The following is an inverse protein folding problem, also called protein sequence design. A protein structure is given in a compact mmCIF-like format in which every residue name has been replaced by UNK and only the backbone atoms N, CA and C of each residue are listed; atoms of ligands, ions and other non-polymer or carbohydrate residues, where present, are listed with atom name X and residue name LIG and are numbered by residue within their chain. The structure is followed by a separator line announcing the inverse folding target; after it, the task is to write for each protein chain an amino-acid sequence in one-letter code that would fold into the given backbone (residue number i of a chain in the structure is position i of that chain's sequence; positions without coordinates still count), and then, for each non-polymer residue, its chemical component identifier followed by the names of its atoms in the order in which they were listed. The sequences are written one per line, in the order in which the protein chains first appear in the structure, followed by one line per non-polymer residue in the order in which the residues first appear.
data_IF_378365385361
#
_entry.id   IF_378365385361
#
_cell.length_a   1.000
_cell.length_b   1.000
_cell.length_c   1.000
_cell.angle_alpha   90.00
_cell.angle_beta   90.00
_cell.angle_gamma   90.00
#
_symmetry.space_group_name_H-M   'P 1'
#
loop_
_entity.id
_entity.type
_entity.pdbx_description
1 polymer ?
#
# COMPACT_ATOMS: atom_id res chain seq x y z
N UNK A 1 -57.42 36.01 -47.63
CA UNK A 1 -57.33 35.83 -46.33
C UNK A 1 -56.76 35.35 -45.47
N UNK A 2 -55.55 34.75 -45.41
CA UNK A 2 -54.76 35.34 -44.95
C UNK A 2 -54.52 35.17 -43.27
N UNK A 3 -53.51 34.52 -42.72
CA UNK A 3 -53.38 34.30 -41.37
C UNK A 3 -53.98 32.74 -40.38
N UNK A 4 -53.00 31.68 -41.06
CA UNK A 4 -53.34 30.60 -40.33
C UNK A 4 -52.02 29.68 -40.09
N UNK A 5 -50.95 30.02 -41.28
CA UNK A 5 -49.73 29.20 -41.31
C UNK A 5 -48.33 29.37 -40.56
N UNK A 6 -48.01 30.33 -40.03
CA UNK A 6 -47.07 30.86 -39.15
C UNK A 6 -46.70 30.99 -37.76
N UNK A 7 -47.89 30.19 -37.01
CA UNK A 7 -47.39 29.89 -35.56
C UNK A 7 -47.25 28.78 -35.03
N UNK A 8 -46.84 28.05 -35.63
CA UNK A 8 -46.38 26.72 -35.01
C UNK A 8 -45.56 25.86 -34.85
N UNK A 9 -44.42 27.01 -35.37
CA UNK A 9 -42.36 26.92 -35.61
C UNK A 9 -41.87 27.21 -34.74
N UNK A 10 -42.11 28.34 -33.63
CA UNK A 10 -41.24 29.24 -32.86
C UNK A 10 -41.40 28.91 -31.49
N UNK A 11 -42.60 28.14 -31.27
CA UNK A 11 -42.32 27.61 -29.87
C UNK A 11 -41.65 26.12 -29.25
N UNK A 12 -41.10 25.66 -30.09
CA UNK A 12 -39.85 23.95 -29.84
C UNK A 12 -38.60 24.63 -30.05
N UNK A 13 -38.04 25.59 -30.59
CA UNK A 13 -37.08 26.22 -30.42
C UNK A 13 -36.58 26.61 -29.33
N UNK A 14 -37.26 27.26 -28.73
CA UNK A 14 -36.45 28.11 -27.06
C UNK A 14 -36.92 27.35 -25.44
N UNK A 15 -37.34 25.77 -25.60
CA UNK A 15 -37.65 25.31 -24.70
C UNK A 15 -35.80 23.82 -24.55
N UNK A 16 -35.24 23.83 -25.57
CA UNK A 16 -33.73 23.04 -25.99
C UNK A 16 -32.95 24.01 -25.41
N UNK A 17 -33.21 25.31 -25.96
CA UNK A 17 -31.49 26.04 -25.55
C UNK A 17 -31.92 26.79 -23.96
N UNK A 18 -32.56 26.06 -23.26
CA UNK A 18 -32.93 26.31 -21.67
C UNK A 18 -32.00 25.20 -20.93
N UNK A 19 -32.18 24.11 -21.72
CA UNK A 19 -32.02 23.15 -20.50
C UNK A 19 -30.23 22.88 -20.88
N UNK A 20 -29.83 22.96 -22.24
CA UNK A 20 -28.49 23.03 -22.25
C UNK A 20 -27.66 24.06 -21.71
N UNK A 21 -28.18 25.16 -21.17
CA UNK A 21 -27.13 26.29 -20.42
C UNK A 21 -27.54 26.05 -19.17
N UNK A 22 -28.63 25.38 -18.35
CA UNK A 22 -28.42 24.70 -16.83
C UNK A 22 -27.36 23.77 -16.75
N UNK A 23 -26.96 22.87 -17.62
CA UNK A 23 -26.21 21.72 -16.98
C UNK A 23 -25.06 22.14 -18.31
N UNK A 24 -24.74 23.05 -18.91
CA UNK A 24 -23.37 23.28 -18.93
C UNK A 24 -22.61 24.99 -17.96
N UNK A 25 -23.66 25.22 -17.00
CA UNK A 25 -23.85 26.09 -15.84
C UNK A 25 -22.80 25.44 -14.65
N UNK A 26 -23.44 23.82 -14.19
CA UNK A 26 -23.00 23.42 -13.18
C UNK A 26 -22.03 22.69 -13.57
N UNK A 27 -21.21 22.36 -14.91
CA UNK A 27 -20.33 21.75 -15.03
C UNK A 27 -18.50 22.74 -14.62
N UNK A 28 -19.12 23.91 -14.71
CA UNK A 28 -18.06 25.07 -14.98
C UNK A 28 -18.06 25.28 -13.43
N UNK A 29 -18.30 24.60 -12.30
CA UNK A 29 -18.06 24.84 -11.08
C UNK A 29 -17.80 23.81 -10.35
N UNK A 30 -16.84 22.75 -10.62
CA UNK A 30 -16.27 22.01 -10.38
C UNK A 30 -14.55 22.24 -10.93
N UNK A 31 -14.14 22.58 -9.87
CA UNK A 31 -12.57 22.41 -10.64
C UNK A 31 -12.15 21.52 -10.78
N UNK A 32 -11.98 21.37 -12.64
CA UNK A 32 -11.19 20.65 -13.03
C UNK A 32 -9.72 20.70 -12.62
N UNK A 33 -9.69 20.24 -10.97
CA UNK A 33 -7.70 20.21 -10.75
C UNK A 33 -7.38 19.52 -11.94
N UNK A 34 -6.27 19.99 -12.42
CA UNK A 34 -5.46 19.25 -12.73
C UNK A 34 -4.82 18.46 -11.54
N UNK A 35 -4.93 16.70 -11.63
CA UNK A 35 -4.82 16.13 -10.91
C UNK A 35 -2.99 15.98 -10.48
N UNK A 36 -3.47 16.96 -8.86
CA UNK A 36 -2.33 17.27 -8.21
C UNK A 36 -1.80 15.55 -8.07
N UNK A 37 -0.65 15.56 -8.76
CA UNK A 37 0.03 14.31 -8.13
C UNK A 37 0.60 14.45 -6.81
N UNK A 38 -0.55 13.45 -6.00
CA UNK A 38 -0.66 13.82 -4.61
C UNK A 38 0.94 12.80 -4.38
N UNK A 39 1.41 13.63 -3.53
CA UNK A 39 2.84 13.20 -2.93
C UNK A 39 2.90 11.71 -2.12
N UNK A 40 3.78 10.94 -2.46
CA UNK A 40 3.58 9.69 -1.95
C UNK A 40 4.11 10.01 -0.39
N UNK A 41 3.20 8.83 0.80
CA UNK A 41 3.76 9.12 2.03
C UNK A 41 5.50 8.70 2.05
N UNK A 42 5.76 9.34 2.87
CA UNK A 42 7.03 9.63 2.93
C UNK A 42 8.25 11.08 1.80
N UNK A 43 7.69 10.96 0.92
CA UNK A 43 7.83 12.37 -0.32
C UNK A 43 8.65 13.53 0.44
N UNK A 44 9.77 13.62 0.45
CA UNK A 44 10.91 13.04 -0.09
C UNK A 44 11.96 11.62 0.72
N UNK A 45 11.37 11.56 2.04
CA UNK A 45 12.13 10.73 2.68
C UNK A 45 11.87 9.45 2.47
N UNK A 46 12.50 8.36 2.49
CA UNK A 46 12.11 7.12 2.40
C UNK A 46 12.43 6.28 3.93
N UNK A 47 11.28 5.57 4.63
CA UNK A 47 12.09 4.78 6.03
C UNK A 47 12.64 3.79 5.28
N UNK A 48 13.53 3.12 6.44
CA UNK A 48 14.03 2.03 6.42
C UNK A 48 13.18 0.74 6.59
N UNK A 49 13.16 -0.33 5.90
CA UNK A 49 12.22 -1.53 6.34
C UNK A 49 13.35 -2.66 6.61
N UNK A 50 12.74 -3.76 7.38
CA UNK A 50 13.80 -5.09 7.33
C UNK A 50 13.84 -5.88 5.88
N UNK A 51 14.53 -6.42 5.46
CA UNK A 51 14.68 -7.15 4.19
C UNK A 51 14.74 -8.57 5.10
N UNK A 52 13.86 -9.45 5.16
CA UNK A 52 13.58 -11.49 5.66
C UNK A 52 14.63 -12.17 4.90
N UNK A 53 14.83 -13.27 5.18
CA UNK A 53 15.50 -14.47 4.74
C UNK A 53 15.17 -14.83 3.16
N UNK A 54 16.33 -15.15 2.20
CA UNK A 54 15.85 -15.21 1.19
C UNK A 54 15.07 -16.28 0.54
N UNK A 55 14.54 -18.16 1.64
CA UNK A 55 13.60 -18.43 1.45
C UNK A 55 12.17 -17.68 1.53
N UNK A 56 11.93 -16.52 1.77
CA UNK A 56 10.97 -15.47 2.24
C UNK A 56 10.02 -16.71 3.38
N UNK A 57 10.80 -17.03 4.06
CA UNK A 57 10.28 -17.99 5.75
C UNK A 57 9.33 -17.32 6.06
N UNK A 58 10.01 -16.07 6.73
CA UNK A 58 9.21 -15.35 7.64
C UNK A 58 7.86 -14.56 6.72
N UNK A 59 7.76 -14.03 5.99
CA UNK A 59 6.88 -13.52 4.90
C UNK A 59 5.83 -15.10 4.58
N UNK A 60 5.97 -15.59 4.16
CA UNK A 60 5.24 -16.59 4.03
C UNK A 60 4.26 -17.02 5.28
N UNK A 61 4.96 -17.35 6.01
CA UNK A 61 4.42 -17.44 8.12
C UNK A 61 3.50 -15.91 8.19
N UNK A 62 3.50 -15.57 8.11
CA UNK A 62 3.17 -13.69 8.05
C UNK A 62 1.65 -13.96 6.73
N UNK A 63 1.91 -14.49 5.80
CA UNK A 63 0.82 -14.79 4.56
C UNK A 63 -0.05 -15.65 4.95
N UNK A 64 -0.18 -16.88 5.69
CA UNK A 64 -0.45 -17.75 6.26
C UNK A 64 -1.31 -17.36 7.78
N UNK A 65 -0.58 -16.77 8.54
CA UNK A 65 -1.48 -15.92 9.47
C UNK A 65 -2.27 -15.12 9.44
N UNK A 66 -2.28 -14.20 8.08
CA UNK A 66 -3.56 -13.30 7.78
C UNK A 66 -4.38 -14.04 7.02
N UNK A 67 -4.19 -15.05 6.19
CA UNK A 67 -4.92 -15.59 5.48
C UNK A 67 -6.37 -15.87 5.96
N UNK A 68 -6.01 -15.96 7.73
CA UNK A 68 -7.24 -16.75 8.79
C UNK A 68 -7.29 -15.68 9.68
N UNK A 69 -6.78 -14.50 9.49
CA UNK A 69 -7.42 -13.26 10.59
C UNK A 69 -6.68 -13.65 11.94
N UNK A 70 -5.11 -13.98 11.80
CA UNK A 70 -5.00 -14.76 13.06
C UNK A 70 -3.12 -13.82 13.15
N UNK A 71 -2.82 -12.77 12.10
CA UNK A 71 -1.76 -11.79 12.17
C UNK A 71 -2.20 -10.44 13.22
N UNK A 72 -3.26 -9.66 12.96
CA UNK A 72 -3.54 -8.04 13.76
C UNK A 72 -5.18 -8.67 13.78
N UNK A 73 -5.69 -9.24 14.32
CA UNK A 73 -7.22 -9.59 14.72
C UNK A 73 -7.92 -8.74 15.28
N UNK A 74 -7.31 -7.76 16.06
CA UNK A 74 -7.78 -6.54 16.84
C UNK A 74 -7.90 -5.17 16.57
N UNK A 75 -6.99 -5.12 15.32
CA UNK A 75 -7.01 -3.98 14.53
C UNK A 75 -8.37 -3.65 13.32
N UNK A 76 -9.00 -3.23 13.28
CA UNK A 76 -9.94 -3.13 12.37
C UNK A 76 -9.20 -3.17 10.44
N UNK A 77 -8.57 -1.85 10.86
CA UNK A 77 -7.51 -1.83 9.62
C UNK A 77 -7.04 -2.73 9.07
N UNK A 78 -6.31 -3.66 9.91
CA UNK A 78 -5.43 -4.59 9.21
C UNK A 78 -6.34 -5.78 9.80
N UNK A 79 -7.43 -5.64 9.61
CA UNK A 79 -7.29 -7.29 10.30
C UNK A 79 -8.43 -7.92 8.91
N UNK A 80 -8.00 -9.09 8.80
CA UNK A 80 -8.69 -9.67 7.75
C UNK A 80 -10.34 -9.79 8.13
N UNK A 81 -11.40 -8.94 7.30
CA UNK A 81 -12.52 -9.27 7.82
C UNK A 81 -13.78 -10.25 6.85
N UNK A 82 -14.91 -10.24 7.78
CA UNK A 82 -15.74 -11.19 7.13
C UNK A 82 -15.55 -11.57 5.68
N UNK A 83 -15.66 -12.87 5.30
CA UNK A 83 -15.51 -13.36 3.99
C UNK A 83 -17.26 -13.15 3.22
N UNK A 84 -17.55 -12.27 2.39
CA UNK A 84 -19.07 -12.64 2.27
C UNK A 84 -19.52 -13.95 1.09
N UNK A 85 -20.10 -14.74 1.11
CA UNK A 85 -20.28 -15.80 0.27
C UNK A 85 -22.00 -16.03 0.15
N UNK A 86 -22.58 -16.37 -1.08
CA UNK A 86 -23.65 -17.26 -1.60
C UNK A 86 -23.69 -16.35 -2.95
N UNK A 87 -25.09 -16.75 -3.41
CA UNK A 87 -25.38 -15.90 -4.64
C UNK A 87 -25.73 -14.09 -4.75
N UNK A 88 -25.55 -13.50 -5.99
CA UNK A 88 -25.61 -12.38 -6.07
C UNK A 88 -26.52 -11.38 -5.55
N UNK A 89 -27.74 -12.38 -5.36
CA UNK A 89 -29.02 -11.95 -4.36
C UNK A 89 -28.58 -11.98 -2.83
N UNK A 90 -27.73 -12.97 -2.85
CA UNK A 90 -28.11 -13.34 -1.08
C UNK A 90 -26.49 -13.39 -0.47
N UNK A 91 -26.11 -12.63 -0.16
CA UNK A 91 -24.59 -11.98 0.15
C UNK A 91 -24.34 -12.31 1.76
N UNK A 92 -24.08 -13.38 2.35
CA UNK A 92 -23.87 -13.33 3.78
C UNK A 92 -22.48 -13.48 3.99
N UNK A 93 -22.29 -12.41 5.28
CA UNK A 93 -20.81 -12.57 6.09
C UNK A 93 -20.61 -14.17 6.55
N UNK A 94 -19.49 -14.35 6.40
CA UNK A 94 -18.75 -15.55 7.13
C UNK A 94 -17.18 -15.50 7.43
N UNK A 95 -16.79 -16.74 8.17
CA UNK A 95 -15.59 -16.65 8.38
C UNK A 95 -14.42 -16.30 7.92
N UNK A 96 -13.46 -15.61 8.07
CA UNK A 96 -12.43 -14.69 7.35
C UNK A 96 -11.67 -15.48 6.78
N UNK A 97 -11.18 -15.83 5.39
CA UNK A 97 -10.51 -16.74 4.83
C UNK A 97 -10.49 -16.44 3.52
N UNK A 98 -8.91 -16.56 3.10
CA UNK A 98 -8.42 -16.41 2.30
C UNK A 98 -7.16 -17.62 1.87
N UNK A 99 -7.37 -18.09 0.51
CA UNK A 99 -6.33 -19.01 0.27
C UNK A 99 -4.73 -18.66 0.13
N UNK A 100 -4.04 -19.15 0.95
CA UNK A 100 -2.76 -18.59 1.37
C UNK A 100 -1.94 -18.47 0.04
N UNK A 101 -2.00 -19.26 -0.51
CA UNK A 101 -1.12 -19.54 -1.97
C UNK A 101 -1.41 -18.01 -2.76
N UNK A 102 -3.05 -17.90 -2.64
CA UNK A 102 -3.32 -16.75 -3.64
C UNK A 102 -2.78 -15.55 -3.40
N UNK A 103 -2.74 -15.49 -1.79
CA UNK A 103 -1.95 -13.91 -0.86
C UNK A 103 -0.45 -14.33 -1.94
N UNK A 104 0.31 -15.35 -1.28
CA UNK A 104 1.51 -15.41 -1.57
C UNK A 104 2.27 -14.77 -3.21
N UNK A 105 0.91 -15.45 -3.91
CA UNK A 105 1.21 -15.37 -5.69
C UNK A 105 0.98 -14.01 -5.95
N UNK A 106 -0.07 -13.24 -5.04
CA UNK A 106 -0.10 -11.89 -5.15
C UNK A 106 1.16 -10.42 -4.93
N UNK A 107 1.64 -11.19 -3.26
CA UNK A 107 2.70 -10.35 -2.73
C UNK A 107 3.91 -10.84 -4.22
N UNK A 108 4.18 -11.59 -4.69
CA UNK A 108 5.60 -12.37 -5.40
C UNK A 108 4.88 -11.42 -6.91
N UNK A 109 3.89 -11.29 -7.04
CA UNK A 109 3.63 -10.12 -8.35
C UNK A 109 4.02 -8.86 -8.54
N UNK A 110 3.43 -8.81 -7.22
CA UNK A 110 3.15 -7.25 -6.65
C UNK A 110 4.74 -6.53 -6.31
N UNK A 111 5.81 -7.21 -5.63
CA UNK A 111 7.14 -6.78 -5.70
C UNK A 111 8.17 -8.13 -5.57
N UNK A 112 7.74 -8.76 -5.99
CA UNK A 112 8.71 -10.42 -5.39
C UNK A 112 8.76 -10.85 -4.28
N UNK A 113 7.81 -10.26 -3.17
CA UNK A 113 7.69 -10.44 -1.97
C UNK A 113 8.87 -9.73 -1.10
N UNK A 114 8.72 -8.14 -1.11
CA UNK A 114 9.87 -7.91 -1.24
C UNK A 114 9.60 -7.11 -0.12
N UNK A 115 10.06 -6.71 1.54
CA UNK A 115 9.73 -5.42 2.22
C UNK A 115 10.42 -4.01 1.80
N UNK A 116 11.92 -4.23 1.90
CA UNK A 116 12.94 -3.23 1.65
C UNK A 116 13.14 -3.20 -0.31
N UNK A 117 13.87 -1.84 -0.67
CA UNK A 117 14.32 -1.99 -1.47
C UNK A 117 14.54 -3.29 -2.51
N UNK A 118 14.35 -3.78 -3.87
CA UNK A 118 15.73 -4.55 -3.87
C UNK A 118 16.81 -4.65 -4.02
N UNK A 119 17.63 -3.67 -4.12
CA UNK A 119 18.92 -3.14 -3.70
C UNK A 119 19.86 -3.72 -2.40
N UNK A 120 18.40 -3.76 -1.52
CA UNK A 120 18.88 -4.18 0.46
C UNK A 120 19.42 -6.11 0.40
N UNK A 121 20.14 -6.02 0.34
CA UNK A 121 20.46 -7.89 1.07
C UNK A 121 19.68 -8.79 1.82
N UNK A 122 18.97 -9.61 1.45
CA UNK A 122 18.22 -10.34 2.73
C UNK A 122 19.19 -10.49 4.32
N UNK A 123 18.66 -10.52 5.01
CA UNK A 123 18.82 -10.52 6.17
C UNK A 123 19.61 -9.10 6.66
N UNK A 124 18.76 -7.92 6.25
CA UNK A 124 19.16 -6.97 6.48
C UNK A 124 18.21 -5.60 6.59
N UNK A 125 18.65 -4.32 6.93
CA UNK A 125 17.82 -3.49 6.49
C UNK A 125 18.09 -2.53 5.47
N UNK A 126 17.12 -1.33 5.55
CA UNK A 126 17.69 -0.37 4.01
C UNK A 126 16.54 0.05 3.44
N UNK A 127 16.20 1.09 2.36
CA UNK A 127 15.35 1.63 2.06
C UNK A 127 14.06 1.04 1.80
N UNK A 128 12.69 1.59 2.73
CA UNK A 128 11.47 0.84 2.23
C UNK A 128 11.49 0.36 0.61
N UNK A 129 10.54 -0.37 0.41
CA UNK A 129 10.49 -0.53 -1.23
C UNK A 129 8.92 0.27 -1.35
N UNK A 130 9.18 1.21 -2.05
CA UNK A 130 8.31 1.86 -2.66
C UNK A 130 7.89 2.45 -4.37
N UNK A 131 7.15 2.15 -4.64
CA UNK A 131 6.78 1.95 -6.18
C UNK A 131 6.27 3.66 -6.72
N UNK A 132 6.59 4.18 -8.01
CA UNK A 132 6.07 5.33 -8.34
C UNK A 132 4.82 5.76 -8.28
N UNK A 133 3.77 4.53 -8.11
CA UNK A 133 2.46 4.99 -7.83
C UNK A 133 2.10 4.95 -6.48
N UNK A 134 3.38 5.04 -5.58
CA UNK A 134 3.13 4.92 -3.91
C UNK A 134 2.85 3.91 -3.32
N UNK A 135 3.13 2.50 -4.09
CA UNK A 135 3.11 1.03 -3.52
C UNK A 135 3.73 0.98 -2.24
N UNK A 136 3.68 0.58 -1.58
CA UNK A 136 4.77 0.31 -0.43
C UNK A 136 4.60 -1.18 -0.16
N UNK A 137 6.00 -1.78 -0.24
CA UNK A 137 6.28 -3.39 0.67
C UNK A 137 5.15 -4.43 -0.11
N UNK A 138 5.98 -5.47 0.21
CA UNK A 138 5.37 -6.80 -0.23
C UNK A 138 3.88 -6.92 -0.94
N UNK A 139 3.43 -6.47 -0.13
CA UNK A 139 1.65 -6.26 -1.13
C UNK A 139 1.72 -5.20 -1.86
N UNK A 140 2.36 -4.23 -2.04
CA UNK A 140 2.56 -3.21 -2.97
C UNK A 140 1.01 -2.56 -2.45
N UNK A 141 1.01 -2.26 -1.29
CA UNK A 141 -0.24 -0.91 -0.73
C UNK A 141 -0.15 0.15 -1.17
N UNK A 142 -1.38 1.07 -1.68
CA UNK A 142 -1.15 2.35 -2.26
C UNK A 142 -2.58 2.83 -1.48
N UNK A 143 -3.53 2.09 -0.70
CA UNK A 143 -4.40 3.00 -0.13
C UNK A 143 -3.87 3.36 1.23
N UNK A 144 -4.29 4.49 1.35
CA UNK A 144 -3.87 5.51 2.66
C UNK A 144 -2.43 5.98 2.72
N UNK A 145 -1.85 5.67 1.80
CA UNK A 145 -0.30 5.84 1.49
C UNK A 145 0.14 6.71 0.47
N UNK A 146 -0.88 8.04 0.30
CA UNK A 146 -0.23 9.36 -0.56
C UNK A 146 -0.19 10.05 0.68
N UNK A 147 -0.83 11.74 0.30
CA UNK A 147 0.13 12.64 1.10
C UNK A 147 0.06 12.26 2.63
N UNK A 148 1.08 12.52 3.50
CA UNK A 148 1.05 12.71 4.78
C UNK A 148 0.12 12.83 5.41
N UNK A 149 -0.31 11.71 6.54
CA UNK A 149 -2.15 11.80 6.91
C UNK A 149 -1.98 12.53 8.37
N UNK A 150 -0.75 12.53 9.02
CA UNK A 150 -0.15 12.59 10.55
C UNK A 150 -0.19 14.46 10.74
N UNK A 151 -0.01 14.76 11.55
CA UNK A 151 0.09 16.36 11.85
C UNK A 151 1.81 16.69 11.50
N UNK A 152 0.95 18.01 10.90
CA UNK A 152 2.25 18.85 10.11
C UNK A 152 2.75 18.41 8.89
N UNK A 153 2.28 17.64 8.62
CA UNK A 153 2.77 16.94 7.26
C UNK A 153 3.66 15.28 7.83
N UNK A 154 3.56 15.58 8.37
CA UNK A 154 4.29 13.61 8.84
C UNK A 154 3.55 12.47 8.61
N UNK A 155 4.47 11.18 8.27
CA UNK A 155 3.04 10.36 7.97
C UNK A 155 2.60 9.89 9.39
N UNK A 156 1.27 8.86 9.08
CA UNK A 156 0.62 8.34 10.47
C UNK A 156 1.17 7.40 10.61
N UNK A 157 0.71 7.16 11.74
CA UNK A 157 1.04 5.56 12.68
C UNK A 157 1.11 4.35 11.86
N UNK A 158 -0.04 4.42 10.92
CA UNK A 158 -0.61 3.66 9.84
C UNK A 158 0.30 3.92 8.45
N UNK A 159 0.57 5.02 8.31
CA UNK A 159 1.69 4.69 7.26
C UNK A 159 3.23 4.54 7.56
N UNK A 160 3.73 4.26 8.62
CA UNK A 160 4.99 3.68 9.03
C UNK A 160 4.79 2.45 9.09
N UNK A 161 4.02 1.86 9.64
CA UNK A 161 3.59 0.66 10.17
C UNK A 161 3.55 -0.04 9.05
N UNK A 162 2.55 0.17 7.36
CA UNK A 162 2.68 -0.60 6.16
C UNK A 162 4.52 -0.35 5.09
N UNK A 163 4.75 0.93 5.83
CA UNK A 163 5.96 0.85 4.94
C UNK A 163 7.40 0.37 5.69
N UNK A 164 7.12 0.27 6.97
CA UNK A 164 8.57 -0.03 7.37
C UNK A 164 8.13 -1.90 7.94
N UNK A 165 7.13 -2.40 8.49
CA UNK A 165 6.43 -3.85 9.02
C UNK A 165 6.27 -4.58 8.09
N UNK A 166 6.80 -5.94 7.31
CA UNK A 166 6.08 -6.86 7.24
C UNK A 166 4.94 -7.23 7.54
N UNK A 167 4.78 -7.38 8.75
CA UNK A 167 3.48 -8.06 9.00
C UNK A 167 2.23 -7.19 8.47
N UNK A 168 2.39 -6.03 9.02
CA UNK A 168 1.12 -5.03 9.30
C UNK A 168 0.98 -4.56 7.47
N UNK A 169 2.02 -4.94 6.30
CA UNK A 169 2.03 -4.65 5.30
C UNK A 169 1.24 -5.66 4.50
N UNK A 170 1.59 -7.16 4.93
CA UNK A 170 0.96 -8.60 4.71
C UNK A 170 -0.85 -8.19 4.90
N UNK A 171 -0.94 -7.70 6.45
CA UNK A 171 -2.57 -7.81 6.84
C UNK A 171 -3.31 -6.85 6.22
N UNK A 172 -2.64 -5.72 5.49
CA UNK A 172 -3.09 -4.31 5.00
C UNK A 172 -3.54 -5.39 3.18
N UNK A 173 -2.38 -5.96 2.95
CA UNK A 173 -2.78 -6.26 1.46
C UNK A 173 -3.65 -7.70 1.51
N UNK A 174 -4.00 -8.17 2.37
CA UNK A 174 -4.93 -9.41 2.73
C UNK A 174 -6.42 -8.49 3.02
N UNK A 175 -6.40 -7.41 3.66
CA UNK A 175 -7.22 -6.61 3.94
C UNK A 175 -7.87 -6.33 2.55
N UNK A 176 -7.39 -5.71 2.09
CA UNK A 176 -7.63 -5.09 0.81
C UNK A 176 -7.99 -6.07 -0.14
N UNK A 177 -7.99 -7.38 -0.04
CA UNK A 177 -8.13 -8.01 -0.80
C UNK A 177 -9.19 -8.83 -0.78
N UNK A 178 -9.78 -8.45 0.58
CA UNK A 178 -11.18 -9.13 1.08
C UNK A 178 -11.92 -7.59 1.17
N UNK A 179 -11.89 -6.45 1.08
CA UNK A 179 -12.17 -5.56 0.41
C UNK A 179 -12.78 -5.61 -0.98
N UNK A 180 -11.86 -6.13 -2.12
CA UNK A 180 -11.95 -6.25 -3.47
C UNK A 180 -13.39 -6.96 -3.39
N UNK A 181 -13.10 -8.58 -2.96
CA UNK A 181 -13.81 -9.69 -3.33
C UNK A 181 -15.42 -9.27 -2.37
N UNK A 182 -15.26 -8.43 -1.11
CA UNK A 182 -16.82 -7.99 -0.57
C UNK A 182 -17.94 -6.75 -1.58
N UNK A 183 -16.59 -6.76 -2.23
CA UNK A 183 -17.31 -5.24 -3.46
C UNK A 183 -18.02 -6.16 -4.27
N UNK A 184 -18.20 -7.23 -4.81
CA UNK A 184 -19.60 -7.47 -5.25
C UNK A 184 -20.74 -7.74 -4.43
N UNK A 185 -21.80 -8.03 -5.10
CA UNK A 185 -21.81 -7.78 -6.54
C UNK A 185 -21.75 -6.27 -6.50
N UNK A 186 -21.82 -5.17 -6.29
CA UNK A 186 -21.95 -3.90 -6.43
C UNK A 186 -21.14 -2.85 -7.37
N UNK A 187 -19.59 -3.45 -7.03
CA UNK A 187 -19.01 -3.15 -8.02
C UNK A 187 -18.11 -3.76 -9.22
N UNK A 188 -18.01 -5.22 -8.61
CA UNK A 188 -17.23 -6.17 -9.50
C UNK A 188 -18.49 -7.32 -9.89
N UNK A 189 -18.41 -8.36 -10.83
CA UNK A 189 -18.78 -9.35 -10.85
C UNK A 189 -18.57 -10.19 -9.43
N UNK A 190 -19.37 -11.53 -9.75
CA UNK A 190 -19.52 -12.45 -9.17
C UNK A 190 -18.94 -13.89 -9.44
N UNK A 191 -17.80 -13.97 -9.22
CA UNK A 191 -17.30 -15.84 -9.84
C UNK A 191 -18.10 -16.82 -8.57
N UNK A 192 -18.28 -18.01 -9.24
CA UNK A 192 -18.91 -19.29 -8.54
C UNK A 192 -19.94 -19.16 -8.07
N UNK A 193 -21.01 -18.71 -9.24
CA UNK A 193 -22.27 -18.55 -9.31
C UNK A 193 -23.01 -19.82 -9.05
N UNK A 194 -22.64 -20.78 -9.07
CA UNK A 194 -22.86 -22.65 -9.16
C UNK A 194 -22.35 -22.52 -8.09
N UNK A 195 -21.47 -22.26 -7.11
CA UNK A 195 -20.47 -22.52 -5.92
C UNK A 195 -21.05 -21.70 -4.69
N UNK A 196 -22.02 -20.50 -4.66
CA UNK A 196 -22.18 -20.06 -4.05
C UNK A 196 -21.22 -19.55 -3.63
N UNK A 197 -20.09 -18.47 -4.93
CA UNK A 197 -19.08 -18.03 -4.14
C UNK A 197 -18.20 -18.17 -2.97
N UNK A 198 -17.69 -19.95 -2.94
CA UNK A 198 -17.35 -19.90 -1.86
C UNK A 198 -15.93 -19.57 -1.57
N UNK A 199 -15.52 -18.92 -0.60
CA UNK A 199 -13.84 -18.77 -0.67
C UNK A 199 -12.97 -19.34 -0.55
N UNK A 200 -13.04 -21.33 -0.48
CA UNK A 200 -12.53 -22.14 -0.17
C UNK A 200 -12.63 -22.45 -1.98
N UNK A 201 -12.69 -22.53 -2.57
CA UNK A 201 -12.58 -22.13 -4.05
C UNK A 201 -11.82 -21.25 -4.84
N UNK A 202 -10.56 -21.63 -4.95
CA UNK A 202 -9.42 -21.28 -5.52
C UNK A 202 -10.23 -19.75 -6.53
N UNK A 203 -10.52 -20.51 -7.61
CA UNK A 203 -11.14 -19.79 -8.81
C UNK A 203 -12.25 -18.77 -8.39
N UNK A 204 -12.86 -18.95 -7.88
CA UNK A 204 -14.07 -17.85 -7.11
C UNK A 204 -13.44 -16.56 -6.98
N UNK A 205 -11.48 -16.81 -6.44
CA UNK A 205 -11.32 -14.94 -6.22
C UNK A 205 -11.13 -14.16 -7.73
N UNK A 206 -11.15 -14.65 -8.78
CA UNK A 206 -10.83 -14.54 -10.11
C UNK A 206 -11.09 -13.14 -10.25
N UNK A 207 -12.07 -12.29 -9.89
CA UNK A 207 -12.73 -10.90 -9.85
C UNK A 207 -11.73 -9.90 -8.84
N UNK A 208 -11.87 -10.67 -7.82
CA UNK A 208 -11.35 -9.64 -6.50
C UNK A 208 -9.62 -9.90 -6.67
N UNK A 209 -9.16 -10.56 -7.83
CA UNK A 209 -7.88 -10.85 -8.13
C UNK A 209 -7.23 -9.48 -9.10
N UNK A 210 -8.11 -9.75 -10.01
CA UNK A 210 -8.56 -8.43 -10.95
C UNK A 210 -8.59 -6.98 -10.40
N UNK A 211 -9.36 -6.80 -9.60
CA UNK A 211 -9.86 -5.58 -8.93
C UNK A 211 -8.32 -5.57 -7.73
N UNK A 212 -7.67 -6.24 -7.37
CA UNK A 212 -6.28 -6.04 -6.48
C UNK A 212 -5.47 -5.15 -7.41
N UNK A 213 -5.06 -4.91 -8.57
CA UNK A 213 -4.57 -4.38 -9.10
C UNK A 213 -5.04 -3.16 -9.74
N UNK A 214 -6.51 -3.80 -10.33
CA UNK A 214 -7.27 -2.52 -10.78
C UNK A 214 -8.57 -3.23 -11.28
N UNK A 215 -9.80 -3.03 -10.99
CA UNK A 215 -10.79 -3.63 -12.11
C UNK A 215 -11.09 -2.88 -13.45
N UNK A 216 -9.87 -2.94 -14.18
CA UNK A 216 -9.97 -1.98 -15.39
C UNK A 216 -10.29 -2.69 -16.84
N UNK A 217 -10.44 -1.89 -17.61
CA UNK A 217 -10.78 -2.71 -18.99
C UNK A 217 -10.71 -1.76 -20.37
N UNK A 218 -10.63 -1.93 -21.15
CA UNK A 218 -9.96 -1.32 -22.71
C UNK A 218 -10.64 -0.01 -22.49
N UNK A 219 -9.57 0.78 -22.76
CA UNK A 219 -9.71 2.11 -22.20
C UNK A 219 -9.21 3.25 -21.35
N UNK A 220 -8.54 2.43 -20.67
CA UNK A 220 -7.83 2.78 -19.24
C UNK A 220 -6.26 2.69 -19.54
N UNK A 221 -5.62 3.25 -18.85
CA UNK A 221 -4.41 3.66 -18.93
C UNK A 221 -3.79 2.31 -18.74
N UNK A 222 -4.18 1.33 -18.08
CA UNK A 222 -3.79 0.19 -17.92
C UNK A 222 -5.07 -0.66 -17.76
N UNK A 223 -5.28 -1.58 -18.63
CA UNK A 223 -6.67 -2.02 -18.72
C UNK A 223 -5.77 -3.59 -18.12
N UNK A 224 -6.95 -4.63 -17.63
CA UNK A 224 -6.69 -5.62 -17.22
C UNK A 224 -7.77 -6.95 -17.08
N UNK A 225 -8.36 -6.27 -18.64
CA UNK A 225 -9.72 -7.62 -19.05
C UNK A 225 -8.83 -8.59 -19.99
N UNK A 226 -9.13 -9.60 -19.59
CA UNK A 226 -8.74 -11.16 -20.69
C UNK A 226 -8.97 -10.92 -22.12
N UNK A 227 -10.06 -10.28 -22.41
CA UNK A 227 -9.95 -9.80 -23.87
C UNK A 227 -9.71 -8.91 -24.52
N UNK A 228 -8.95 -7.98 -23.73
CA UNK A 228 -8.56 -6.63 -24.31
C UNK A 228 -7.35 -6.96 -25.26
N UNK A 229 -7.85 -6.35 -26.79
CA UNK A 229 -6.89 -6.41 -27.75
C UNK A 229 -5.18 -6.22 -27.74
N UNK A 230 -4.96 -5.22 -26.48
CA UNK A 230 -3.72 -5.08 -26.10
C UNK A 230 -2.78 -6.41 -25.77
N UNK A 231 -3.67 -7.52 -25.46
CA UNK A 231 -2.72 -8.87 -24.92
C UNK A 231 -2.74 -9.87 -26.32
N UNK A 232 -2.27 -10.57 -26.38
CA UNK A 232 -1.87 -11.45 -27.32
C UNK A 232 -3.27 -12.18 -27.47
N UNK A 233 -3.95 -13.00 -28.59
CA UNK A 233 -4.71 -13.32 -28.81
C UNK A 233 -5.30 -14.48 -28.07
N UNK A 234 -5.84 -15.35 -27.53
CA UNK A 234 -6.42 -16.06 -26.83
C UNK A 234 -6.34 -17.17 -27.46
N UNK A 235 -5.33 -18.40 -27.00
CA UNK A 235 -5.14 -18.77 -25.97
C UNK A 235 -3.72 -18.44 -26.01
N UNK A 236 -3.21 -17.48 -24.47
CA UNK A 236 -2.41 -17.34 -24.00
C UNK A 236 -1.25 -18.36 -23.66
N UNK A 237 0.04 -18.75 -23.72
CA UNK A 237 0.80 -19.48 -23.05
C UNK A 237 0.68 -19.19 -22.35
N UNK A 238 0.68 -20.37 -20.66
CA UNK A 238 0.62 -19.95 -19.38
C UNK A 238 1.93 -18.96 -18.87
N UNK A 239 1.40 -18.37 -17.85
CA UNK A 239 2.64 -17.40 -17.42
C UNK A 239 3.61 -17.65 -16.86
N UNK A 240 4.47 -18.23 -16.89
CA UNK A 240 6.04 -19.08 -15.99
C UNK A 240 6.50 -18.91 -14.87
N UNK A 241 6.08 -17.12 -14.82
CA UNK A 241 6.57 -16.53 -13.29
C UNK A 241 8.27 -16.49 -12.99
N UNK A 242 9.20 -17.44 -14.51
CA UNK A 242 10.44 -17.42 -14.05
C UNK A 242 11.47 -15.66 -14.57
N UNK A 243 10.50 -15.38 -15.17
CA UNK A 243 11.06 -13.59 -15.81
C UNK A 243 11.25 -13.43 -17.46
N UNK A 244 11.17 -14.69 -17.93
CA UNK A 244 11.13 -14.97 -19.01
C UNK A 244 10.59 -14.60 -20.08
N UNK A 245 9.28 -14.32 -19.28
CA UNK A 245 8.13 -13.94 -20.41
C UNK A 245 7.55 -12.07 -19.77
N UNK A 246 7.42 -11.65 -20.70
CA UNK A 246 7.22 -9.94 -20.55
C UNK A 246 6.21 -9.95 -19.90
N UNK A 247 5.58 -9.65 -18.47
CA UNK A 247 4.52 -9.10 -17.66
C UNK A 247 3.05 -7.97 -18.44
N UNK A 248 3.71 -7.49 -19.19
CA UNK A 248 2.41 -6.05 -20.38
C UNK A 248 2.02 -7.68 -21.62
N UNK A 249 2.11 -8.66 -21.58
CA UNK A 249 1.57 -9.37 -22.30
C UNK A 249 0.36 -10.02 -21.84
N UNK A 250 0.29 -10.34 -20.29
CA UNK A 250 -0.68 -10.58 -20.00
C UNK A 250 -1.45 -9.47 -19.35
N UNK A 251 -2.56 -10.04 -18.55
CA UNK A 251 -3.23 -9.20 -17.70
C UNK A 251 -3.07 -9.61 -16.17
N UNK A 252 -3.30 -9.19 -15.27
CA UNK A 252 -2.74 -9.06 -13.86
C UNK A 252 -3.14 -10.33 -13.45
N UNK A 253 -4.48 -10.70 -13.68
CA UNK A 253 -4.58 -12.61 -13.50
C UNK A 253 -3.62 -13.43 -13.48
N UNK A 254 -3.42 -13.64 -14.89
CA UNK A 254 -2.86 -14.23 -15.61
C UNK A 254 -1.43 -14.22 -14.85
N UNK A 255 -0.91 -13.37 -14.55
CA UNK A 255 0.60 -13.47 -13.76
C UNK A 255 0.15 -13.93 -12.56
N UNK A 256 -0.46 -13.64 -11.95
CA UNK A 256 -1.22 -14.09 -10.41
C UNK A 256 -0.85 -15.55 -10.87
N UNK A 257 -2.40 -16.09 -11.55
CA UNK A 257 -2.51 -17.97 -11.79
C UNK A 257 -1.02 -18.52 -12.03
N UNK A 258 -0.43 -17.91 -12.82
CA UNK A 258 1.18 -18.31 -13.48
C UNK A 258 2.01 -18.56 -12.24
N UNK A 259 2.26 -17.56 -11.48
CA UNK A 259 3.29 -17.40 -10.45
C UNK A 259 2.37 -18.52 -9.30
N UNK A 260 1.62 -18.56 -9.15
CA UNK A 260 0.86 -19.67 -7.96
C UNK A 260 1.02 -20.62 -8.27
N UNK A 261 0.85 -21.10 -10.01
CA UNK A 261 1.05 -22.68 -10.25
C UNK A 261 2.55 -22.94 -10.16
N UNK A 262 3.49 -22.10 -10.86
CA UNK A 262 5.35 -22.08 -10.82
C UNK A 262 6.06 -20.82 -9.72
N UNK A 263 5.75 -21.34 -8.69
CA UNK A 263 6.20 -20.44 -7.72
C UNK A 263 7.76 -20.16 -8.03
N UNK A 264 8.52 -18.88 -7.54
CA UNK A 264 10.03 -19.37 -7.76
C UNK A 264 10.66 -20.02 -6.79
N UNK A 265 11.86 -20.73 -7.27
CA UNK A 265 12.66 -21.90 -6.90
C UNK A 265 13.81 -20.79 -6.60
N UNK A 266 14.26 -21.06 -5.17
CA UNK A 266 15.11 -20.89 -4.39
C UNK A 266 15.61 -21.72 -3.14
N UNK A 267 17.54 -21.89 -3.90
CA UNK A 267 18.30 -22.95 -3.08
C UNK A 267 17.38 -24.39 -3.63
N UNK A 268 17.29 -24.41 -4.92
CA UNK A 268 16.54 -25.72 -5.43
C UNK A 268 14.93 -25.97 -4.87
N UNK A 269 14.14 -25.83 -3.63
CA UNK A 269 13.23 -25.45 -3.81
C UNK A 269 12.03 -24.23 -4.32
N UNK A 270 11.16 -24.82 -4.45
CA UNK A 270 10.00 -23.36 -4.64
C UNK A 270 9.50 -22.92 -3.24
N UNK A 271 9.46 -21.69 -3.07
CA UNK A 271 9.10 -21.01 -2.07
C UNK A 271 8.29 -20.84 -1.62
N UNK A 272 7.02 -21.59 -2.03
CA UNK A 272 5.69 -22.23 -1.32
C UNK A 272 4.86 -23.11 -2.24
N UNK A 273 4.57 -23.86 -1.43
CA UNK A 273 3.58 -25.03 -2.46
C UNK A 273 3.13 -24.66 -3.98
N UNK A 274 3.60 -25.11 -4.68
CA UNK A 274 2.60 -24.56 -6.34
C UNK A 274 1.06 -25.48 -5.94
N UNK A 275 -0.17 -24.34 -6.50
CA UNK A 275 -1.16 -24.98 -6.68
C UNK A 275 -1.78 -24.60 -8.30
N UNK A 276 -2.03 -25.81 -9.33
CA UNK A 276 -2.05 -25.21 -10.21
C UNK A 276 -3.81 -25.07 -10.52
N UNK A 277 -4.03 -23.73 -10.15
CA UNK A 277 -5.33 -23.02 -10.22
C UNK A 277 -5.69 -22.64 -11.93
N UNK A 278 -7.23 -22.86 -11.74
CA UNK A 278 -7.93 -22.98 -13.02
C UNK A 278 -7.68 -21.43 -13.89
N UNK A 279 -7.91 -20.68 -14.93
CA UNK A 279 -8.40 -19.37 -15.13
C UNK A 279 -9.69 -19.93 -15.54
N UNK A 280 -10.51 -18.71 -16.17
CA UNK A 280 -11.23 -18.91 -16.87
C UNK A 280 -11.58 -19.36 -18.54
N UNK A 281 -11.83 -20.72 -18.85
CA UNK A 281 -11.81 -20.77 -20.14
C UNK A 281 -12.52 -20.52 -21.40
N UNK A 282 -11.79 -19.52 -21.87
CA UNK A 282 -12.68 -18.76 -23.14
C UNK A 282 -12.91 -19.34 -24.16
N UNK A 283 -12.69 -20.85 -24.57
CA UNK A 283 -13.29 -21.17 -25.42
C UNK A 283 -14.97 -21.66 -24.68
N UNK A 284 -15.24 -22.19 -23.54
CA UNK A 284 -16.23 -22.16 -23.13
C UNK A 284 -17.46 -21.02 -23.38
N UNK A 285 -18.36 -21.11 -23.81
CA UNK A 285 -19.29 -20.04 -24.43
C UNK A 285 -20.06 -19.16 -23.15
N UNK A 286 -19.92 -20.13 -22.12
CA UNK A 286 -20.53 -19.37 -20.81
C UNK A 286 -19.39 -18.05 -20.67
N UNK A 287 -18.25 -18.72 -20.61
CA UNK A 287 -17.06 -17.82 -19.71
C UNK A 287 -16.94 -16.23 -20.60
N UNK A 288 -17.10 -16.88 -22.36
CA UNK A 288 -16.67 -16.42 -23.03
C UNK A 288 -17.51 -15.27 -23.42
N UNK A 289 -18.72 -15.21 -23.51
CA UNK A 289 -19.72 -14.46 -23.36
C UNK A 289 -19.81 -13.69 -21.85
N UNK A 290 -19.40 -13.74 -21.20
CA UNK A 290 -19.39 -13.17 -19.48
C UNK A 290 -18.90 -12.23 -19.65
N UNK A 291 -17.09 -13.11 -20.02
CA UNK A 291 -15.80 -12.00 -20.12
C UNK A 291 -15.93 -11.30 -21.56
N UNK A 292 -16.59 -11.02 -22.14
CA UNK A 292 -16.54 -10.50 -23.57
C UNK A 292 -17.15 -9.09 -23.01
N UNK A 293 -16.15 -8.18 -24.31
CA UNK A 293 -16.14 -6.80 -24.25
C UNK A 293 -17.15 -5.83 -24.18
N UNK A 294 -18.35 -6.44 -24.89
CA UNK A 294 -19.82 -6.15 -24.93
C UNK A 294 -20.59 -6.28 -23.55
N UNK A 295 -20.28 -6.90 -22.45
CA UNK A 295 -20.69 -7.39 -21.01
C UNK A 295 -19.62 -6.21 -20.45
N UNK A 296 -18.44 -5.56 -20.78
CA UNK A 296 -17.64 -4.61 -20.23
C UNK A 296 -18.42 -3.39 -19.98
N UNK A 297 -19.48 -3.50 -19.08
CA UNK A 297 -20.32 -2.46 -18.97
C UNK A 297 -21.34 -2.52 -17.55
N UNK A 298 -20.82 -1.31 -16.52
CA UNK A 298 -21.55 -1.64 -15.52
C UNK A 298 -23.02 -1.33 -15.21
N UNK A 299 -23.91 -2.40 -14.53
CA UNK A 299 -23.67 -2.76 -13.24
C UNK A 299 -22.47 -4.18 -13.42
N UNK A 300 -22.26 -4.60 -14.32
CA UNK A 300 -21.55 -5.69 -14.46
C UNK A 300 -22.15 -7.14 -14.38
N UNK A 301 -23.17 -7.14 -14.25
CA UNK A 301 -24.36 -8.53 -13.48
C UNK A 301 -23.76 -9.46 -14.93
N UNK A 302 -24.22 -9.19 -16.21
CA UNK A 302 -23.56 -10.01 -17.09
C UNK A 302 -22.52 -10.62 -17.26
N UNK A 303 -21.32 -9.93 -16.00
CA UNK A 303 -19.89 -10.55 -16.63
C UNK A 303 -20.09 -11.80 -15.26
N UNK A 304 -21.02 -12.25 -14.49
CA UNK A 304 -20.99 -13.07 -13.87
C UNK A 304 -20.54 -14.41 -13.84
N UNK A 305 -19.86 -15.41 -13.61
CA UNK A 305 -19.21 -16.55 -14.11
C UNK A 305 -19.82 -17.64 -12.80
N UNK A 306 -19.69 -18.88 -13.81
CA UNK A 306 -19.75 -20.49 -12.58
C UNK A 306 -18.09 -20.29 -12.49
N UNK A 307 -18.05 -21.06 -11.45
CA UNK A 307 -16.44 -21.80 -10.87
C UNK A 307 -15.74 -22.05 -12.12
N UNK A 308 -14.79 -21.46 -12.39
CA UNK A 308 -13.65 -21.94 -13.61
C UNK A 308 -13.68 -23.79 -12.81
N UNK A 309 -13.24 -24.57 -13.97
CA UNK A 309 -12.80 -25.76 -14.08
C UNK A 309 -11.58 -26.27 -14.96
N UNK A 310 -11.04 -26.95 -14.01
CA UNK A 310 -11.41 -28.05 -12.65
C UNK A 310 -11.16 -27.21 -11.66
N UNK A 311 -12.53 -26.91 -10.56
CA UNK A 311 -11.72 -26.10 -9.52
C UNK A 311 -11.16 -26.64 -8.09
N UNK A 312 -10.21 -25.47 -7.21
CA UNK A 312 -9.55 -26.48 -6.25
C UNK A 312 -10.14 -26.00 -5.30
N UNK A 313 -10.20 -26.64 -4.24
CA UNK A 313 -10.57 -26.43 -2.83
C UNK A 313 -9.46 -25.82 -1.91
N UNK A 314 -9.17 -25.17 -1.79
CA UNK A 314 -7.97 -25.43 -0.44
C UNK A 314 -7.95 -24.93 1.12
N UNK A 315 -7.42 -25.77 1.82
CA UNK A 315 -7.69 -25.95 3.12
C UNK A 315 -7.22 -24.77 4.23
N UNK A 316 -7.52 -24.10 4.99
CA UNK A 316 -6.59 -23.15 5.92
C UNK A 316 -5.64 -23.72 6.35
N UNK A 317 -4.39 -22.76 6.07
CA UNK A 317 -3.08 -23.47 7.36
C UNK A 317 -3.09 -24.47 8.24
N UNK A 318 -2.46 -25.27 8.44
CA UNK A 318 -2.98 -26.37 10.01
C UNK A 318 -1.81 -25.68 10.89
N UNK A 319 -0.32 -25.19 10.21
CA UNK A 319 0.53 -24.96 11.38
C UNK A 319 0.78 -23.05 11.57
N UNK A 320 -0.20 -22.56 11.92
CA UNK A 320 -0.17 -20.82 11.78
C UNK A 320 0.74 -20.42 13.05
N UNK A 321 1.90 -19.48 12.98
CA UNK A 321 2.60 -18.93 13.66
C UNK A 321 1.48 -17.94 14.04
N UNK A 322 1.38 -18.07 15.94
CA UNK A 322 0.87 -16.49 16.54
C UNK A 322 1.34 -15.18 16.21
N UNK A 323 0.50 -14.52 16.27
CA UNK A 323 0.99 -12.84 16.04
C UNK A 323 2.13 -12.37 16.79
N UNK A 324 2.33 -12.96 18.05
CA UNK A 324 3.34 -12.68 19.02
C UNK A 324 4.63 -12.97 18.28
N UNK A 325 4.44 -13.99 17.73
CA UNK A 325 5.85 -14.66 17.21
C UNK A 325 6.05 -13.88 15.87
N UNK A 326 5.51 -13.40 15.04
CA UNK A 326 5.78 -12.76 14.02
C UNK A 326 6.00 -11.30 14.19
N UNK A 327 5.10 -10.95 15.10
CA UNK A 327 5.61 -9.38 15.19
C UNK A 327 6.82 -8.90 16.51
N UNK A 328 7.10 -9.93 17.37
CA UNK A 328 7.98 -9.75 17.96
C UNK A 328 7.65 -9.43 19.38
N UNK A 329 7.81 -8.87 20.36
CA UNK A 329 7.78 -7.80 21.60
C UNK A 329 9.57 -7.05 21.59
N UNK A 330 9.11 -5.82 20.81
CA UNK A 330 10.11 -5.01 20.68
C UNK A 330 10.26 -4.23 22.16
N UNK A 331 11.20 -3.33 22.19
CA UNK A 331 11.40 -2.89 23.50
C UNK A 331 12.29 -1.58 23.22
N UNK A 332 11.71 0.04 23.30
CA UNK A 332 11.98 0.91 22.43
C UNK A 332 13.11 1.53 23.45
N UNK A 333 14.20 1.97 22.99
CA UNK A 333 15.38 2.48 23.71
C UNK A 333 15.63 3.48 22.91
N UNK A 334 16.58 4.80 23.47
CA UNK A 334 17.27 5.90 22.93
C UNK A 334 18.79 6.38 23.68
N UNK A 335 19.40 6.45 22.42
CA UNK A 335 20.45 7.11 22.90
C UNK A 335 20.48 8.55 23.52
N UNK A 336 20.02 9.32 23.79
CA UNK A 336 19.94 10.25 24.28
C UNK A 336 18.34 10.68 24.82
N UNK A 337 17.67 11.64 25.94
CA UNK A 337 16.66 11.59 25.94
C UNK A 337 16.13 13.59 25.85
N UNK A 338 17.66 13.76 25.58
CA UNK A 338 18.23 15.47 25.14
C UNK A 338 18.90 15.78 24.92
N UNK A 339 19.15 16.73 24.07
CA UNK A 339 20.31 16.94 22.99
C UNK A 339 20.37 18.82 22.92
N UNK A 340 21.70 19.22 22.70
CA UNK A 340 22.11 20.47 21.95
C UNK A 340 21.87 20.68 20.93
N UNK A 341 21.28 21.45 20.10
CA UNK A 341 22.09 22.29 18.92
C UNK A 341 22.77 23.70 18.59
N UNK A 342 23.37 24.06 18.08
CA UNK A 342 23.83 25.21 18.39
C UNK A 342 23.76 25.54 16.98
N UNK A 343 23.50 26.59 16.52
CA UNK A 343 23.49 27.20 14.93
C UNK A 343 24.48 28.65 14.81
N UNK A 344 25.61 28.27 14.17
CA UNK A 344 26.53 29.48 13.96
C UNK A 344 25.92 30.54 13.24
N UNK A 345 26.80 32.30 13.33
CA UNK A 345 26.26 33.03 13.10
C UNK A 345 25.64 32.91 11.51
N UNK A 346 25.79 32.10 10.55
CA UNK A 346 25.91 32.69 9.22
C UNK A 346 24.36 31.57 9.32
N UNK A 347 23.40 31.23 9.88
CA UNK A 347 21.84 30.00 10.22
C UNK A 347 22.29 29.25 9.88
N UNK A 348 23.41 28.27 9.58
CA UNK A 348 23.70 26.88 9.33
C UNK A 348 23.59 25.95 11.16
N UNK A 349 22.29 25.54 11.00
CA UNK A 349 22.40 24.76 11.88
C UNK A 349 23.53 23.10 12.05
N UNK A 350 23.69 23.35 13.09
CA UNK A 350 24.17 22.05 13.84
C UNK A 350 23.44 20.44 13.12
N UNK A 351 23.63 19.56 13.51
CA UNK A 351 22.38 18.84 13.47
C UNK A 351 22.35 17.87 14.81
N UNK A 352 21.55 17.54 15.12
CA UNK A 352 21.61 16.60 16.34
C UNK A 352 21.25 15.27 15.41
N UNK A 353 21.93 14.23 16.66
CA UNK A 353 21.26 13.10 16.33
C UNK A 353 20.90 12.10 17.64
N UNK A 354 19.98 11.23 17.13
CA UNK A 354 19.27 10.21 17.96
C UNK A 354 19.10 9.16 17.46
N UNK A 355 19.80 7.91 18.29
CA UNK A 355 19.65 6.67 17.74
C UNK A 355 18.71 5.78 18.45
N UNK A 356 18.07 5.45 18.09
CA UNK A 356 16.94 4.62 18.49
C UNK A 356 16.85 2.87 18.21
N UNK A 357 16.87 2.05 19.11
CA UNK A 357 17.07 1.01 19.55
C UNK A 357 16.25 0.15 19.45
N UNK A 358 16.02 -1.04 18.81
CA UNK A 358 14.79 -2.24 19.62
C UNK A 358 15.75 -3.11 20.76
N UNK A 359 15.60 -2.90 21.70
CA UNK A 359 16.09 -4.39 23.04
C UNK A 359 15.61 -5.35 23.17
N UNK A 360 14.16 -5.63 22.42
CA UNK A 360 13.58 -6.68 22.27
C UNK A 360 14.05 -7.85 21.06
N UNK A 361 12.85 -8.40 20.82
CA UNK A 361 12.51 -8.75 19.95
C UNK A 361 11.73 -8.02 18.31
N UNK A 362 12.05 -9.10 17.17
CA UNK A 362 10.88 -8.24 15.79
C UNK A 362 11.79 -7.47 15.34
N UNK A 363 10.62 -6.72 14.48
CA UNK A 363 11.02 -5.46 14.19
C UNK A 363 10.36 -4.06 15.04
N UNK A 364 10.94 -3.09 15.17
CA UNK A 364 10.34 -2.11 16.29
C UNK A 364 10.05 -0.81 14.79
N UNK A 365 8.64 -0.34 14.43
CA UNK A 365 8.93 0.73 13.90
C UNK A 365 8.75 1.75 14.69
N UNK A 366 9.49 2.77 14.27
CA UNK A 366 9.45 4.15 15.24
C UNK A 366 8.86 5.42 13.96
N UNK A 367 8.15 6.72 14.76
CA UNK A 367 7.85 7.30 14.31
C UNK A 367 8.26 8.66 15.32
N UNK A 368 8.38 9.46 14.73
CA UNK A 368 8.80 10.80 15.23
C UNK A 368 7.81 12.23 15.18
N UNK A 369 7.41 12.74 16.29
CA UNK A 369 6.55 13.89 16.23
C UNK A 369 6.99 15.08 16.50
N UNK A 370 6.34 16.05 16.18
CA UNK A 370 6.80 17.63 17.22
C UNK A 370 5.70 18.55 17.06
N UNK A 371 4.90 18.90 17.71
CA UNK A 371 4.29 20.15 17.79
C UNK A 371 5.28 21.78 17.20
N UNK A 372 6.57 21.80 17.65
CA UNK A 372 7.49 22.52 17.47
C UNK A 372 8.03 23.03 16.37
N UNK A 373 7.51 23.95 15.41
CA UNK A 373 7.51 24.13 14.07
C UNK A 373 9.09 24.25 13.67
N UNK A 374 9.91 24.54 14.69
CA UNK A 374 11.33 25.23 13.97
C UNK A 374 12.09 23.68 14.16
N UNK A 375 11.59 22.57 15.07
CA UNK A 375 12.35 21.64 14.90
C UNK A 375 11.90 20.68 13.26
N UNK A 376 13.12 20.30 12.61
CA UNK A 376 12.60 19.45 11.36
C UNK A 376 13.07 18.06 11.52
N UNK A 377 12.65 17.00 11.17
CA UNK A 377 12.76 16.14 11.64
C UNK A 377 13.28 14.94 10.08
N UNK A 378 14.46 14.07 10.52
CA UNK A 378 14.64 13.48 9.69
C UNK A 378 15.27 11.74 9.33
N UNK A 379 14.66 10.49 8.73
CA UNK A 379 13.63 10.80 8.86
C UNK A 379 12.62 10.85 9.55
N UNK A 380 11.29 10.85 9.60
CA UNK A 380 10.36 10.97 10.49
C UNK A 380 10.02 9.82 10.62
N UNK A 381 10.02 8.39 10.52
CA UNK A 381 9.82 7.26 10.63
C UNK A 381 11.30 6.19 10.11
N UNK A 382 11.10 5.16 10.94
CA UNK A 382 11.80 4.41 10.11
C UNK A 382 11.66 2.63 10.79
N UNK A 383 12.51 1.94 11.28
CA UNK A 383 13.15 0.30 11.76
C UNK A 383 14.25 0.79 13.12
N UNK A 384 13.71 0.23 14.18
CA UNK A 384 15.12 -0.71 14.77
C UNK A 384 14.94 -1.95 14.73
N UNK A 385 15.65 -3.03 14.50
CA UNK A 385 16.09 -4.45 14.20
C UNK A 385 16.48 -5.40 15.64
N UNK A 386 15.35 -6.39 16.14
CA UNK A 386 15.79 -7.07 17.38
C UNK A 386 16.58 -8.26 17.02
N UNK A 387 17.10 -8.42 18.22
CA UNK A 387 17.94 -9.46 18.82
C UNK A 387 17.60 -10.80 18.16
N UNK A 388 17.02 -11.13 18.12
CA UNK A 388 16.30 -12.68 17.28
C UNK A 388 15.52 -12.41 15.93
N UNK A 389 16.12 -11.44 15.43
CA UNK A 389 16.14 -11.71 13.89
C UNK A 389 17.57 -11.32 13.43
N UNK A 390 17.83 -12.00 12.29
CA UNK A 390 19.34 -12.21 11.85
C UNK A 390 19.43 -11.05 11.16
N UNK A 391 21.01 -10.13 11.08
CA UNK A 391 21.33 -9.16 10.20
C UNK A 391 22.88 -9.80 9.81
N UNK A 392 23.24 -9.98 8.00
CA UNK A 392 23.90 -10.06 7.92
C UNK A 392 25.07 -9.02 7.55
N UNK A 393 25.87 -9.15 7.94
CA UNK A 393 27.21 -8.12 7.85
C UNK A 393 27.10 -6.68 8.95
N UNK A 394 28.58 -6.13 9.45
CA UNK A 394 28.91 -5.36 10.57
C UNK A 394 27.81 -3.83 10.20
N UNK A 395 27.50 -3.57 9.32
CA UNK A 395 26.29 -2.77 9.27
C UNK A 395 25.07 -2.64 8.53
N UNK A 396 24.67 -4.08 8.54
CA UNK A 396 23.31 -4.67 8.04
C UNK A 396 22.08 -4.50 8.97
N UNK A 397 22.48 -4.13 10.31
CA UNK A 397 20.70 -3.68 10.69
C UNK A 397 21.11 -2.62 12.13
N UNK A 398 21.64 -1.56 11.52
CA UNK A 398 22.01 -0.05 12.39
C UNK A 398 20.73 0.32 13.75
N UNK A 399 21.22 0.59 14.88
CA UNK A 399 19.83 1.37 15.22
C UNK A 399 19.20 1.95 14.48
N UNK A 400 17.68 2.55 14.67
CA UNK A 400 17.28 3.72 13.96
C UNK A 400 17.64 4.90 13.79
N UNK A 401 18.06 5.78 12.78
CA UNK A 401 18.86 7.11 13.40
C UNK A 401 17.62 8.17 13.01
N UNK A 402 17.27 9.49 14.13
CA UNK A 402 16.47 10.83 13.78
C UNK A 402 17.49 11.41 13.70
N UNK A 403 18.01 12.03 12.69
CA UNK A 403 18.43 13.36 12.42
C UNK A 403 17.35 14.90 12.53
N UNK A 404 17.90 15.62 13.79
CA UNK A 404 17.35 16.92 13.85
C UNK A 404 18.01 17.92 13.36
N UNK A 405 17.08 18.88 12.63
CA UNK A 405 17.82 19.73 12.53
C UNK A 405 16.50 21.15 12.58
N UNK A 406 17.02 22.72 12.36
CA UNK A 406 16.49 23.78 12.83
C UNK A 406 16.39 24.25 11.68
N UNK A 407 14.93 24.77 11.85
CA UNK A 407 14.24 25.72 10.88
C UNK A 407 14.88 27.28 11.70
N UNK A 408 15.54 28.16 10.82
CA UNK A 408 15.93 29.57 11.90
C UNK A 408 14.66 30.18 11.54
N UNK A 409 14.15 30.09 10.66
CA UNK A 409 12.47 30.98 10.14
C UNK A 409 11.31 30.83 11.17
N UNK A 410 11.56 29.73 11.75
CA UNK A 410 10.45 29.72 12.10
C UNK A 410 11.14 29.43 13.97
N UNK A 411 12.34 29.71 14.91
CA UNK A 411 12.96 29.66 16.07
C UNK A 411 12.29 30.61 16.55
N UNK A 412 11.61 30.77 17.72
CA UNK A 412 10.93 31.34 18.41
C UNK A 412 11.94 33.00 19.08
N UNK A 413 13.20 32.11 19.54
CA UNK A 413 14.12 32.68 20.07
C UNK A 413 15.58 32.60 20.21
N UNK A 414 16.43 33.40 19.78
CA UNK A 414 18.12 32.68 20.09
C UNK A 414 18.34 31.79 20.86
N UNK A 415 17.62 31.06 21.88
CA UNK A 415 17.37 30.47 22.64
C UNK A 415 16.20 29.80 23.00
N UNK A 416 15.85 28.48 22.10
CA UNK A 416 14.46 27.69 22.21
C UNK A 416 14.95 26.35 22.49
N UNK A 417 13.85 26.06 23.84
CA UNK A 417 13.54 24.40 23.63
C UNK A 417 12.10 23.85 23.12
N UNK A 418 12.18 23.15 22.28
CA UNK A 418 11.30 22.34 21.87
C UNK A 418 11.02 20.23 22.25
N UNK A 419 10.10 19.76 22.26
CA UNK A 419 10.44 18.61 22.32
C UNK A 419 9.33 17.69 21.15
N UNK A 420 10.15 16.26 21.08
CA UNK A 420 10.19 15.65 19.75
C UNK A 420 9.27 14.32 20.64
N UNK A 421 8.17 13.96 20.18
CA UNK A 421 7.71 12.47 20.68
C UNK A 421 7.97 11.45 19.99
N UNK A 422 8.92 10.31 20.31
CA UNK A 422 9.24 9.27 19.91
C UNK A 422 8.41 8.21 20.07
N UNK A 423 7.69 7.83 19.68
CA UNK A 423 6.86 5.89 19.59
C UNK A 423 6.78 5.23 18.59
N UNK A 424 5.74 3.77 19.25
CA UNK A 424 6.50 2.83 18.62
C UNK A 424 4.74 2.27 18.16
N UNK A 425 4.26 2.62 16.86
CA UNK A 425 2.81 1.82 16.37
C UNK A 425 2.45 0.27 16.18
N UNK A 426 3.75 -0.17 16.45
CA UNK A 426 3.84 -1.96 17.01
C UNK A 426 4.00 -2.11 18.37
N UNK A 427 3.82 -1.56 18.86
CA UNK A 427 3.88 -1.79 20.44
C UNK A 427 5.75 -1.54 21.14
N UNK A 428 6.30 -2.22 22.56
CA UNK A 428 7.81 -2.12 23.21
C UNK A 428 7.80 -0.67 24.07
N UNK A 429 6.64 -0.27 24.21
CA UNK A 429 7.20 0.58 25.87
C UNK A 429 5.85 2.09 25.48
N UNK A 430 6.34 2.72 26.94
CA UNK A 430 5.88 3.70 26.77
C UNK A 430 6.43 4.99 25.28
N UNK A 431 5.72 5.90 24.94
CA UNK A 431 6.31 6.69 24.28
C UNK A 431 7.56 7.57 24.89
N UNK A 432 8.66 7.93 24.06
CA UNK A 432 9.78 8.95 24.74
C UNK A 432 9.54 10.00 23.82
N UNK A 433 9.86 11.35 25.00
CA UNK A 433 9.90 12.62 24.79
C UNK A 433 11.66 12.90 24.83
N UNK A 434 11.81 13.62 23.69
CA UNK A 434 13.28 14.16 23.30
C UNK A 434 13.40 15.85 23.70
N UNK A 435 14.02 16.06 24.46
CA UNK A 435 14.32 17.55 24.93
C UNK A 435 15.11 18.04 23.85
N UNK A 436 15.14 19.13 23.18
CA UNK A 436 16.04 19.66 21.90
C UNK A 436 16.21 21.42 22.51
N UNK A 437 16.89 21.65 23.16
CA UNK A 437 17.70 22.59 23.30
C UNK A 437 18.44 23.39 22.42
N UNK A 438 17.88 24.46 21.94
CA UNK A 438 18.75 25.49 20.56
C UNK A 438 19.34 26.40 20.87
N UNK A 439 20.58 26.81 20.98
CA UNK A 439 21.61 28.52 21.29
C UNK A 439 22.12 28.82 19.63
N UNK A 440 21.47 29.81 19.16
CA UNK A 440 21.45 30.40 18.01
C UNK A 440 22.56 31.68 17.95
N UNK A 441 23.53 31.55 17.76
CA UNK A 441 24.22 33.14 17.82
C UNK A 441 24.06 33.71 16.60
N UNK A 442 23.51 34.78 17.00
CA UNK A 442 23.27 35.86 16.23
C UNK A 442 24.05 37.13 16.09
N UNK A 443 25.45 37.00 14.78
CA UNK A 443 26.28 38.35 14.41
C UNK A 443 25.63 39.71 14.49
N UNK A 444 25.61 40.27 15.50
CA UNK A 444 24.74 41.77 15.23
C UNK A 444 26.03 42.34 14.65
N UNK A 445 25.84 42.51 13.41
CA UNK A 445 26.16 43.55 12.81
C UNK A 445 26.63 45.21 13.32
N UNK A 446 28.13 45.18 13.41
CA UNK A 446 28.62 46.53 14.32
C UNK A 446 27.11 48.03 13.68
N UNK A 447 26.83 48.29 14.08
CA UNK A 447 26.21 49.96 13.57
C UNK A 447 27.59 50.77 12.66
N UNK A 448 26.78 51.03 11.78
CA UNK A 448 27.95 51.36 11.20
C UNK A 448 28.31 52.62 10.95
N UNK A 449 29.61 52.80 11.77
CA UNK A 449 30.37 54.36 11.59
C UNK A 449 29.30 55.69 10.90
N UNK A 450 28.57 56.52 10.96
CA UNK A 450 28.68 57.65 10.27
C UNK A 450 30.09 58.78 10.94
N UNK A 451 31.31 58.05 10.37
CA UNK A 451 32.21 59.10 10.01
C UNK A 451 31.81 60.12 9.24
N UNK A 452 31.13 61.19 9.35
CA UNK A 452 31.14 62.86 9.09
C UNK A 452 32.68 63.08 9.08
N UNK A 453 33.12 63.67 8.16
CA UNK A 453 34.38 64.07 8.35
C UNK A 453 34.24 65.72 7.66
N UNK A 454 34.95 66.72 8.19
CA UNK A 454 34.59 68.07 8.03
C UNK A 454 34.07 68.48 6.32
#
# INVERSE_FOLDING_TARGET
MRDRVTRRASRRAFALLGACMLVAAVALLAPWGTPRAEACAFDPWQPNAYEADQQRTKYNAAIDAASVNRLLPGDAFFALPPIERGTRANRVAGAPFIPAALLKAIAWTESTMTQAARAVPFDSAGPAQISFDCGHGIMQVTTGMTTPLGTDGTPSARQASIATHFAYNIARGAQILAEKWNAAPDQIPVAGIDTNSDPAILENWYFAVWAYNGFTGPGANISNHPADPQFAAWPRPAFTCDGTQSRNRYPYQELVWGCMARPEVRNGAPIWPAQPATLPDLTNQVMARALSMTNWSYPYSNMDIPTPQPAHLIQPPANIQSSAQLLGAPIFQTSAQRITINMNATGAAQKGTVRIRNGGTGVLTWIATTSDRFLVMSPPAGVAIGNDLKCVGSDACPDGTLTITINPTLLPASRASGTIRLSSPNGGGQAIDIVVDVSAEFSIGAPGTSRATP
#
